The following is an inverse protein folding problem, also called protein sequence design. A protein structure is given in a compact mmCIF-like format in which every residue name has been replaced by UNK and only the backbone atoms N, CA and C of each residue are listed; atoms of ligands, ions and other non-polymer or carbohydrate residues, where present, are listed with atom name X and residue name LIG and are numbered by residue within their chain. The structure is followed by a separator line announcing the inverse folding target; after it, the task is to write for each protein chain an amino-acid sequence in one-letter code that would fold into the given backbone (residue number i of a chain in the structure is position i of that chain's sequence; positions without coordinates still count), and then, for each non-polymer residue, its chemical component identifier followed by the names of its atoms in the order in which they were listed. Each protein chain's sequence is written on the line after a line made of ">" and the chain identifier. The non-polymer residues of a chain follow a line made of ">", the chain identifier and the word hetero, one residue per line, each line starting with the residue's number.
data_IF_917227610018
#
_entry.id   IF_917227610018
#
_cell.length_a   1.000
_cell.length_b   1.000
_cell.length_c   1.000
_cell.angle_alpha   90.00
_cell.angle_beta   90.00
_cell.angle_gamma   90.00
#
_symmetry.space_group_name_H-M   'P 1'
#
loop_
_entity.id
_entity.type
_entity.pdbx_description
1 polymer ?
#
# COMPACT_ATOMS: atom_id res chain seq x y z
N UNK A 1 -14.43 -6.18 -0.92
CA UNK A 1 -13.13 -5.07 -1.48
C UNK A 1 -12.97 -4.27 -0.46
N UNK A 2 -11.85 -3.91 -0.13
CA UNK A 2 -11.56 -2.47 0.16
C UNK A 2 -11.59 -1.93 -0.46
N UNK A 3 -11.72 -0.30 -0.57
CA UNK A 3 -12.32 0.68 -1.49
C UNK A 3 -10.82 1.49 -1.61
N UNK A 4 -9.36 0.74 -1.13
CA UNK A 4 -8.56 1.25 -1.23
C UNK A 4 -8.02 1.41 -2.54
N UNK A 5 -7.20 2.56 -3.21
CA UNK A 5 -6.52 2.71 -4.56
C UNK A 5 -5.06 2.06 -4.60
N UNK A 6 -4.67 0.93 -4.85
CA UNK A 6 -3.52 0.68 -5.43
C UNK A 6 -2.55 1.73 -6.10
N UNK A 7 -1.46 2.72 -5.62
CA UNK A 7 -0.38 3.14 -6.49
C UNK A 7 0.85 2.27 -6.50
N UNK A 8 1.60 2.30 -7.72
CA UNK A 8 3.07 2.16 -7.55
C UNK A 8 3.84 2.32 -8.70
N UNK A 9 5.10 2.77 -8.66
CA UNK A 9 5.91 3.26 -9.16
C UNK A 9 7.44 2.75 -8.98
N UNK A 10 8.31 2.81 -10.19
CA UNK A 10 9.61 2.25 -9.90
C UNK A 10 10.61 3.01 -9.00
N UNK A 11 11.66 2.64 -8.27
CA UNK A 11 12.26 3.60 -7.43
C UNK A 11 13.73 2.31 -7.54
N UNK A 12 14.86 2.74 -8.48
CA UNK A 12 16.28 2.94 -8.34
C UNK A 12 16.30 1.43 -7.87
N UNK A 13 15.50 0.83 -8.81
CA UNK A 13 15.84 -0.80 -9.87
C UNK A 13 14.93 -1.13 -8.89
N UNK A 14 13.67 -1.09 -8.21
CA UNK A 14 13.29 -1.98 -7.56
C UNK A 14 11.53 -1.21 -8.05
N UNK A 15 10.83 -1.55 -7.39
CA UNK A 15 9.42 -0.77 -7.03
C UNK A 15 8.75 -0.87 -5.62
N UNK A 16 8.15 -0.13 -5.69
CA UNK A 16 7.23 0.62 -4.10
C UNK A 16 5.68 0.76 -4.73
N UNK A 17 5.38 -0.07 -3.74
CA UNK A 17 3.26 0.28 -4.04
C UNK A 17 3.12 1.14 -2.64
N UNK A 18 1.62 1.84 -2.38
CA UNK A 18 1.23 1.90 -1.58
C UNK A 18 -0.08 2.27 -1.30
N UNK A 19 -1.23 1.76 -0.27
CA UNK A 19 -2.82 2.01 -0.76
C UNK A 19 -2.96 3.40 -0.06
N UNK A 20 -3.93 3.93 -0.91
CA UNK A 20 -4.83 5.39 -1.00
C UNK A 20 -6.04 5.23 -0.45
N UNK A 21 -6.56 6.09 0.86
CA UNK A 21 -7.70 5.64 1.24
C UNK A 21 -8.76 6.80 0.22
N UNK A 22 -10.28 6.31 -0.19
CA UNK A 22 -11.08 6.93 -1.41
C UNK A 22 -10.76 8.30 -0.37
N UNK A 23 -10.74 9.57 -1.28
CA UNK A 23 -10.77 10.91 -1.25
C UNK A 23 -9.51 12.07 -0.19
N UNK A 24 -8.52 10.63 -0.11
CA UNK A 24 -6.95 11.20 0.64
C UNK A 24 -5.80 10.95 -0.46
N UNK A 25 -5.17 11.45 -0.45
CA UNK A 25 -3.87 11.78 -1.53
C UNK A 25 -2.50 11.34 -0.55
N UNK A 26 -2.75 10.45 0.61
CA UNK A 26 -1.92 10.09 1.48
C UNK A 26 -1.52 8.86 1.56
N UNK A 27 -0.35 7.91 1.14
CA UNK A 27 -0.33 6.54 1.89
C UNK A 27 -1.29 6.28 3.28
N UNK A 28 -1.86 5.39 3.36
CA UNK A 28 -2.43 4.20 4.31
C UNK A 28 -1.48 4.42 5.61
N UNK A 29 -1.37 4.72 6.99
CA UNK A 29 -0.16 4.70 7.66
C UNK A 29 0.76 5.45 7.16
N UNK A 30 1.00 6.13 5.98
CA UNK A 30 2.21 6.02 5.60
C UNK A 30 3.36 5.65 5.20
N UNK A 31 3.07 4.52 4.89
CA UNK A 31 3.64 3.16 4.49
C UNK A 31 3.68 2.68 3.21
N UNK A 32 4.89 2.77 2.79
CA UNK A 32 5.31 2.55 1.73
C UNK A 32 6.21 0.90 1.50
N UNK A 33 5.70 0.06 0.03
CA UNK A 33 6.15 -1.36 0.42
C UNK A 33 6.97 -1.61 -0.93
N UNK A 34 8.41 -2.21 -1.19
CA UNK A 34 8.95 -2.42 -1.95
C UNK A 34 8.60 -3.67 -2.39
N UNK A 35 8.87 -4.03 -3.85
CA UNK A 35 8.75 -5.50 -4.06
C UNK A 35 10.29 -5.74 -6.01
N UNK A 36 10.24 -6.32 -6.32
CA UNK A 36 11.44 -6.43 -6.86
C UNK A 36 10.48 -6.13 -8.72
N UNK A 37 9.50 -6.80 -8.63
CA UNK A 37 8.57 -6.00 -9.40
C UNK A 37 7.39 -5.24 -8.88
N UNK A 38 6.89 -4.48 -9.92
CA UNK A 38 5.39 -4.00 -9.73
C UNK A 38 4.64 -4.66 -9.47
N UNK A 39 4.31 -5.94 -9.94
CA UNK A 39 3.14 -6.95 -9.12
C UNK A 39 3.69 -7.50 -7.73
N UNK A 40 4.62 -7.48 -7.17
CA UNK A 40 5.50 -7.50 -6.08
C UNK A 40 5.02 -6.81 -5.12
N UNK A 41 5.35 -5.29 -5.72
CA UNK A 41 4.73 -4.37 -4.75
C UNK A 41 3.43 -4.02 -4.78
N UNK A 42 2.60 -4.26 -5.65
CA UNK A 42 1.31 -3.89 -5.56
C UNK A 42 0.15 -5.37 -4.74
N UNK A 43 1.37 -6.39 -4.14
CA UNK A 43 0.91 -7.61 -4.04
C UNK A 43 0.64 -7.64 -2.52
N UNK A 44 2.35 -6.83 -2.49
CA UNK A 44 2.63 -6.32 -0.65
C UNK A 44 1.30 -4.98 -0.57
N UNK A 45 1.18 -4.19 -0.99
CA UNK A 45 -0.13 -2.86 -0.87
C UNK A 45 -1.34 -4.01 -0.88
N UNK A 46 -1.67 -4.86 -1.28
CA UNK A 46 -3.12 -5.70 -1.10
C UNK A 46 -2.82 -6.41 -0.20
N UNK A 47 -1.97 -7.17 0.61
CA UNK A 47 -1.70 -7.51 1.97
C UNK A 47 -1.76 -7.09 3.01
N UNK A 48 -1.10 -5.66 2.86
CA UNK A 48 -0.88 -4.20 3.83
C UNK A 48 -2.67 -3.86 4.19
N UNK A 49 -3.65 -3.66 3.10
CA UNK A 49 -4.72 -3.27 2.90
C UNK A 49 -5.29 -4.45 4.03
N UNK A 50 -5.21 -5.73 3.45
CA UNK A 50 -5.82 -6.60 4.33
C UNK A 50 -5.86 -6.87 5.63
N UNK A 51 -4.46 -6.15 6.08
CA UNK A 51 -3.91 -6.50 7.44
C UNK A 51 -4.33 -5.22 8.52
N UNK A 52 -4.13 -4.56 7.68
CA UNK A 52 -5.19 -2.73 8.46
C UNK A 52 -6.61 -3.32 8.16
N UNK A 53 -7.30 -3.85 7.05
CA UNK A 53 -8.77 -3.70 7.60
C UNK A 53 -9.07 -4.22 8.48
N UNK A 54 -8.23 -5.23 9.15
CA UNK A 54 -8.71 -6.89 10.44
C UNK A 54 -8.10 -5.79 11.42
N UNK A 55 -7.14 -5.35 11.16
CA UNK A 55 -6.45 -3.99 13.09
C UNK A 55 -6.30 -2.99 12.29
N UNK A 56 -7.58 -1.99 12.39
CA UNK A 56 -7.19 -0.88 12.07
C UNK A 56 -6.18 0.13 13.18
N UNK A 57 -5.77 -0.27 14.03
CA UNK A 57 -4.91 -0.07 14.76
C UNK A 57 -3.30 1.02 14.14
N UNK A 58 -3.12 -0.38 13.11
CA UNK A 58 -2.26 -0.35 12.32
C UNK A 58 -2.06 0.81 11.40
N UNK A 59 -2.92 2.04 10.91
CA UNK A 59 -2.62 3.34 10.33
C UNK A 59 -2.63 4.26 11.82
N UNK A 60 -2.47 3.86 12.91
CA UNK A 60 -2.50 5.37 13.84
C UNK A 60 -0.82 5.38 14.39
N UNK A 61 0.50 4.48 13.38
CA UNK A 61 1.87 4.60 13.79
C UNK A 61 2.07 6.24 13.74
#
# INVERSE_FOLDING_TARGET
>A
MSDYTIHSEPRAGHWVAWAVAPGESRPAGAVILPGQTQQEAEANAQQWIERFTADPRLLLS
#
